data_IF_219728228065
#
_entry.id   IF_219728228065
#
_cell.length_a   1.000
_cell.length_b   1.000
_cell.length_c   1.000
_cell.angle_alpha   90.00
_cell.angle_beta   90.00
_cell.angle_gamma   90.00
#
_symmetry.space_group_name_H-M   'P 1'
#
loop_
_entity.id
_entity.type
_entity.pdbx_description
1 polymer ?
#
# COMPACT_ATOMS: atom_id res chain seq x y z
N UNK A 1 8.83 23.18 -50.33
CA UNK A 1 9.49 24.49 -50.78
C UNK A 1 8.96 24.98 -49.75
N UNK A 2 7.60 25.15 -49.49
CA UNK A 2 6.69 25.70 -48.25
C UNK A 2 7.55 26.07 -46.81
N UNK A 3 7.64 23.85 -46.65
CA UNK A 3 8.33 24.05 -45.22
C UNK A 3 9.69 24.48 -44.78
N UNK A 4 10.31 24.67 -45.72
CA UNK A 4 11.78 25.18 -45.95
C UNK A 4 11.58 26.64 -45.07
N UNK A 5 11.07 27.33 -45.90
CA UNK A 5 10.72 28.91 -45.85
C UNK A 5 9.49 28.99 -44.65
N UNK A 6 8.99 27.99 -44.19
CA UNK A 6 8.52 28.18 -42.41
C UNK A 6 9.26 28.40 -41.43
N UNK A 7 10.13 27.02 -41.58
CA UNK A 7 11.35 26.74 -40.63
C UNK A 7 12.82 28.16 -40.30
N UNK A 8 12.67 28.19 -41.77
CA UNK A 8 13.55 29.37 -41.74
C UNK A 8 12.95 30.84 -41.35
N UNK A 9 11.81 31.00 -41.39
CA UNK A 9 10.85 32.21 -40.52
C UNK A 9 10.82 31.28 -38.89
N UNK A 10 10.40 30.89 -38.50
CA UNK A 10 10.30 30.29 -37.61
C UNK A 10 11.36 30.50 -36.83
N UNK A 11 13.32 30.14 -37.22
CA UNK A 11 14.38 30.32 -36.99
C UNK A 11 15.14 31.92 -37.28
N UNK A 12 14.44 32.34 -38.02
CA UNK A 12 14.82 34.37 -37.74
C UNK A 12 14.01 34.42 -36.85
N UNK A 13 12.77 34.88 -35.97
CA UNK A 13 11.92 35.45 -35.05
C UNK A 13 12.49 34.17 -33.87
N UNK A 14 13.59 34.04 -33.71
CA UNK A 14 13.88 33.02 -32.50
C UNK A 14 12.96 33.32 -31.10
N UNK A 15 13.54 34.64 -30.93
CA UNK A 15 13.01 35.28 -29.85
C UNK A 15 11.16 34.99 -29.79
N UNK A 16 10.48 35.40 -30.71
CA UNK A 16 9.17 35.49 -30.51
C UNK A 16 8.33 33.73 -30.36
N UNK A 17 9.13 32.71 -31.65
CA UNK A 17 8.55 31.62 -31.78
C UNK A 17 9.00 30.81 -30.25
N UNK A 18 10.16 30.69 -30.00
CA UNK A 18 10.36 30.51 -28.30
C UNK A 18 9.30 30.74 -27.37
N UNK A 19 8.88 31.84 -27.19
CA UNK A 19 8.08 32.18 -26.18
C UNK A 19 6.31 31.16 -26.28
N UNK A 20 6.45 31.19 -27.83
CA UNK A 20 5.14 30.36 -28.08
C UNK A 20 4.85 28.50 -27.84
N UNK A 21 6.61 28.11 -28.38
CA UNK A 21 6.99 27.33 -28.24
C UNK A 21 6.48 26.91 -26.73
N UNK A 22 7.67 27.35 -26.07
CA UNK A 22 7.59 27.66 -24.46
C UNK A 22 6.24 27.15 -24.00
N UNK A 23 5.26 28.42 -23.74
CA UNK A 23 3.70 28.32 -23.51
C UNK A 23 3.16 27.14 -24.10
N UNK A 24 3.56 26.43 -25.42
CA UNK A 24 2.61 25.30 -25.43
C UNK A 24 2.93 24.30 -24.80
N UNK A 25 4.14 24.54 -25.05
CA UNK A 25 5.05 23.23 -24.12
C UNK A 25 4.62 22.82 -23.10
N UNK A 26 4.64 24.26 -21.97
CA UNK A 26 3.90 24.46 -20.68
C UNK A 26 2.87 23.92 -20.22
N UNK A 27 2.16 23.92 -21.19
CA UNK A 27 0.74 23.84 -21.85
C UNK A 27 0.13 21.97 -21.65
N UNK A 28 1.01 21.94 -22.44
CA UNK A 28 1.10 20.33 -23.03
C UNK A 28 1.88 19.45 -21.87
N UNK A 29 3.04 19.87 -21.22
CA UNK A 29 3.34 19.11 -19.75
C UNK A 29 2.32 19.36 -18.71
N UNK A 30 1.64 20.48 -18.75
CA UNK A 30 0.59 20.56 -17.40
C UNK A 30 -0.38 19.50 -17.37
N UNK A 31 -0.95 19.49 -18.89
CA UNK A 31 -1.74 18.37 -18.97
C UNK A 31 -1.23 17.38 -19.19
N UNK A 32 -0.64 16.68 -19.48
CA UNK A 32 0.09 15.20 -19.33
C UNK A 32 0.46 15.32 -17.77
N UNK A 33 0.54 15.83 -17.32
CA UNK A 33 1.34 15.31 -16.15
C UNK A 33 0.05 15.32 -15.00
N UNK A 34 -0.80 15.68 -15.08
CA UNK A 34 -2.00 15.97 -14.69
C UNK A 34 -2.99 14.66 -14.74
N UNK A 35 -2.89 14.25 -16.32
CA UNK A 35 -3.42 12.81 -16.46
C UNK A 35 -2.36 11.61 -15.42
N UNK A 36 -1.06 12.22 -15.66
CA UNK A 36 -0.08 11.16 -15.50
C UNK A 36 -0.60 10.96 -13.87
N UNK A 37 -0.49 12.12 -13.15
CA UNK A 37 -0.55 11.92 -11.72
C UNK A 37 -2.20 11.23 -11.47
N UNK A 38 -3.11 11.53 -11.81
CA UNK A 38 -4.28 11.21 -11.51
C UNK A 38 -4.38 9.24 -11.82
N UNK A 39 -3.84 9.24 -12.60
CA UNK A 39 -4.00 7.70 -12.70
C UNK A 39 -2.83 6.76 -11.88
N UNK A 40 -1.46 7.24 -11.63
CA UNK A 40 -0.58 6.43 -10.66
C UNK A 40 -0.88 6.99 -9.59
N UNK A 41 -1.65 8.05 -8.52
CA UNK A 41 -2.40 7.77 -7.33
C UNK A 41 -3.30 7.24 -7.29
N UNK A 42 -4.43 6.96 -7.78
CA UNK A 42 -5.49 5.92 -7.95
C UNK A 42 -4.70 4.62 -8.48
N UNK A 43 -3.83 4.21 -9.07
CA UNK A 43 -3.71 2.87 -8.93
C UNK A 43 -2.64 2.67 -7.15
N UNK A 44 -1.80 3.58 -7.05
CA UNK A 44 -0.41 3.79 -5.91
C UNK A 44 -1.67 3.18 -4.86
N UNK A 45 -2.63 3.95 -4.81
CA UNK A 45 -4.01 4.04 -3.02
C UNK A 45 -4.68 2.99 -3.34
N UNK A 46 -4.68 2.06 -4.49
CA UNK A 46 -5.83 0.23 -4.72
C UNK A 46 -4.77 -0.58 -4.41
N UNK A 47 -3.25 -0.26 -4.58
CA UNK A 47 -2.74 -1.20 -4.59
C UNK A 47 -1.51 -1.02 -3.44
N UNK A 48 -2.07 -0.06 -2.28
CA UNK A 48 -1.11 0.38 -1.30
C UNK A 48 -2.58 -0.37 -0.48
N UNK A 49 -3.88 -0.27 -0.76
CA UNK A 49 -5.19 -0.42 -0.01
C UNK A 49 -5.10 -1.77 0.21
N UNK A 50 -4.73 -2.79 -0.71
CA UNK A 50 -4.99 -3.96 -0.91
C UNK A 50 -3.62 -4.92 -0.17
N UNK A 51 -2.56 -3.97 -0.25
CA UNK A 51 -1.30 -4.39 0.41
C UNK A 51 -1.31 -4.17 1.97
N UNK A 52 -2.28 -3.20 2.17
CA UNK A 52 -2.66 -3.02 3.72
C UNK A 52 -3.50 -3.50 4.70
N UNK A 53 -4.65 -3.67 3.67
CA UNK A 53 -5.77 -4.34 4.27
C UNK A 53 -5.32 -6.02 4.26
N UNK A 54 -3.83 -6.58 3.16
CA UNK A 54 -3.57 -7.76 3.42
C UNK A 54 -4.64 -8.47 2.73
N UNK A 55 -6.14 -8.52 2.19
CA UNK A 55 -7.30 -9.35 1.72
C UNK A 55 -7.69 -8.18 1.04
N UNK A 56 -9.06 -8.72 0.29
CA UNK A 56 -10.31 -8.68 -0.44
C UNK A 56 -11.07 -7.36 0.19
N UNK A 57 -11.53 -8.43 1.22
CA UNK A 57 -12.97 -7.90 2.04
C UNK A 57 -11.58 -8.15 3.61
N UNK A 58 -12.78 -7.23 4.74
CA UNK A 58 -12.02 -7.49 5.77
C UNK A 58 -13.15 -7.09 7.16
N UNK A 59 -13.41 -7.83 7.69
CA UNK A 59 -14.71 -7.74 8.47
C UNK A 59 -13.87 -7.81 10.23
N UNK A 60 -14.34 -6.13 10.65
CA UNK A 60 -13.91 -5.75 11.71
C UNK A 60 -14.77 -5.20 12.97
N UNK A 61 -14.64 -5.70 13.99
CA UNK A 61 -15.57 -5.47 15.17
C UNK A 61 -14.69 -5.82 16.25
N UNK A 62 -15.38 -4.38 17.00
CA UNK A 62 -14.26 -4.11 18.61
C UNK A 62 -14.98 -5.33 19.67
N UNK A 63 -16.25 -6.00 19.34
CA UNK A 63 -16.80 -7.16 19.88
C UNK A 63 -16.55 -8.23 19.13
N UNK A 64 -16.33 -9.55 20.19
CA UNK A 64 -16.61 -10.82 19.59
C UNK A 64 -17.43 -11.32 18.45
N UNK A 65 -17.15 -11.17 17.35
CA UNK A 65 -18.14 -11.80 16.47
C UNK A 65 -18.77 -12.72 16.84
N UNK A 66 -19.97 -13.17 16.85
CA UNK A 66 -21.32 -13.98 16.88
C UNK A 66 -20.63 -14.81 15.67
N UNK A 67 -21.15 -16.30 15.86
CA UNK A 67 -20.44 -17.17 14.97
C UNK A 67 -21.52 -17.28 14.33
N UNK A 68 -22.91 -16.96 14.37
CA UNK A 68 -24.20 -16.60 13.43
C UNK A 68 -24.19 -16.04 12.64
N UNK A 69 -23.78 -14.57 13.01
CA UNK A 69 -23.51 -13.91 11.77
C UNK A 69 -22.08 -14.10 10.73
N UNK A 70 -21.37 -14.77 11.58
CA UNK A 70 -20.25 -15.21 10.72
C UNK A 70 -20.83 -16.06 9.29
N UNK A 71 -21.37 -16.89 10.12
CA UNK A 71 -21.76 -18.37 9.10
C UNK A 71 -22.48 -17.88 7.70
N UNK A 72 -23.93 -16.76 8.24
CA UNK A 72 -24.49 -15.91 7.13
C UNK A 72 -23.75 -15.29 6.40
N UNK A 73 -22.60 -14.49 6.92
CA UNK A 73 -21.34 -13.58 6.18
C UNK A 73 -20.95 -14.56 4.89
N UNK A 74 -20.02 -15.84 5.61
CA UNK A 74 -19.84 -17.03 5.07
C UNK A 74 -20.83 -17.38 3.90
N UNK A 75 -22.02 -17.84 3.92
CA UNK A 75 -23.04 -18.45 2.86
C UNK A 75 -23.08 -17.46 2.17
N UNK A 76 -22.89 -15.78 2.07
CA UNK A 76 -22.82 -14.64 0.75
C UNK A 76 -21.72 -14.75 0.25
N UNK A 77 -20.34 -15.50 0.42
CA UNK A 77 -19.02 -15.63 -0.45
C UNK A 77 -19.26 -16.74 -1.26
N UNK A 78 -18.57 -16.33 -2.60
CA UNK A 78 -17.90 -17.51 -2.83
C UNK A 78 -17.30 -18.86 -2.20
N UNK A 79 -17.90 -20.00 -2.88
CA UNK A 79 -17.48 -21.53 -2.68
C UNK A 79 -15.79 -22.13 -2.28
N UNK A 80 -14.85 -20.70 -2.87
CA UNK A 80 -13.79 -20.68 -3.24
C UNK A 80 -12.51 -19.95 -2.26
N UNK A 81 -13.66 -19.49 -1.18
CA UNK A 81 -12.82 -18.07 -0.83
C UNK A 81 -12.05 -18.51 0.43
N UNK A 82 -10.94 -17.48 0.71
CA UNK A 82 -9.97 -17.87 2.08
C UNK A 82 -10.15 -17.03 3.00
N UNK A 83 -9.61 -17.54 4.17
CA UNK A 83 -10.16 -16.97 5.37
C UNK A 83 -9.07 -16.89 5.87
N UNK A 84 -8.97 -16.19 7.35
CA UNK A 84 -7.59 -15.92 8.19
C UNK A 84 -8.56 -15.08 9.46
N UNK A 85 -8.09 -15.31 10.44
CA UNK A 85 -8.42 -14.30 11.63
C UNK A 85 -7.21 -13.13 12.25
N UNK A 86 -7.69 -12.29 12.46
CA UNK A 86 -6.31 -11.51 13.01
C UNK A 86 -7.20 -10.83 14.27
N UNK A 87 -6.24 -10.81 15.23
CA UNK A 87 -7.03 -10.39 16.48
C UNK A 87 -5.80 -8.95 16.72
N UNK A 88 -6.53 -8.25 17.25
CA UNK A 88 -5.84 -6.72 17.86
C UNK A 88 -6.05 -6.15 18.87
N UNK A 89 -5.60 -6.06 19.75
CA UNK A 89 -5.14 -5.34 21.12
C UNK A 89 -4.30 -4.25 21.48
N UNK A 90 -4.75 -2.97 22.09
CA UNK A 90 -3.87 -1.95 22.35
C UNK A 90 -3.23 -2.60 23.97
N UNK A 91 -2.26 -2.73 24.02
CA UNK A 91 -1.33 -2.77 25.41
C UNK A 91 -0.39 -2.16 25.56
N UNK A 92 0.08 -1.86 27.21
CA UNK A 92 1.35 -1.05 27.47
C UNK A 92 3.00 -2.26 27.59
N UNK A 93 3.32 -1.81 26.23
CA UNK A 93 4.83 -2.87 27.04
C UNK A 93 5.48 -2.25 27.36
N UNK A 94 6.45 -2.86 28.16
CA UNK A 94 7.50 -2.10 29.26
C UNK A 94 8.38 -2.20 28.05
N UNK A 95 9.33 -1.17 27.87
CA UNK A 95 11.00 -1.13 27.45
C UNK A 95 11.88 -1.27 28.90
N UNK A 96 13.17 -0.92 28.49
CA UNK A 96 14.47 -0.68 29.40
C UNK A 96 13.90 0.53 30.20
N UNK A 97 13.60 1.34 29.30
CA UNK A 97 13.55 2.91 29.96
C UNK A 97 12.01 3.04 30.07
N UNK A 98 11.54 2.90 29.54
CA UNK A 98 9.65 3.53 29.08
C UNK A 98 9.12 2.40 28.77
N UNK A 99 7.93 2.36 29.22
CA UNK A 99 6.38 2.00 28.83
C UNK A 99 5.85 2.49 27.64
N UNK A 100 5.33 2.04 27.30
CA UNK A 100 4.86 3.06 25.72
C UNK A 100 3.55 1.85 25.27
N UNK A 101 2.70 2.53 24.54
CA UNK A 101 1.22 2.32 24.28
C UNK A 101 1.65 1.62 23.23
N UNK A 102 1.37 0.29 22.58
CA UNK A 102 1.12 -0.63 21.61
C UNK A 102 0.40 -1.48 21.27
N UNK A 103 -0.05 -1.23 19.81
CA UNK A 103 -1.07 -2.24 19.04
C UNK A 103 0.12 -3.83 18.86
N UNK A 104 -0.58 -4.80 19.84
CA UNK A 104 -0.51 -5.91 19.32
C UNK A 104 -1.27 -6.95 18.37
N UNK A 105 -0.68 -7.48 17.37
CA UNK A 105 -1.45 -7.97 16.62
C UNK A 105 -1.08 -9.68 16.58
N UNK A 106 -2.36 -10.04 16.96
CA UNK A 106 -2.09 -11.71 16.63
C UNK A 106 -2.47 -11.89 15.38
N UNK A 107 -2.03 -12.94 14.14
CA UNK A 107 -2.65 -13.34 13.23
C UNK A 107 -2.54 -15.19 13.00
N UNK A 108 -3.24 -15.37 12.48
CA UNK A 108 -3.25 -17.04 11.81
C UNK A 108 -2.38 -17.57 10.86
N UNK A 109 -1.95 -18.26 10.53
CA UNK A 109 -1.58 -19.31 9.20
C UNK A 109 -2.30 -18.30 8.14
N UNK A 110 -1.68 -17.86 7.17
CA UNK A 110 -1.68 -17.45 5.87
C UNK A 110 -2.41 -16.36 5.66
N UNK A 111 -2.35 -15.43 7.01
CA UNK A 111 -2.28 -13.80 6.53
C UNK A 111 -1.16 -13.58 6.39
N UNK A 112 -0.59 -12.42 5.19
CA UNK A 112 -1.32 -11.58 4.60
C UNK A 112 -2.14 -12.54 3.64
N UNK A 113 -2.60 -12.23 2.78
CA UNK A 113 -3.32 -12.14 1.65
C UNK A 113 -2.72 -12.28 1.02
N UNK A 114 -2.46 -11.02 0.88
CA UNK A 114 -1.97 -9.69 -0.43
C UNK A 114 -0.73 -9.05 0.55
N UNK A 115 0.20 -8.46 -0.48
CA UNK A 115 1.53 -7.66 -0.02
C UNK A 115 2.24 -9.36 0.84
N UNK A 116 3.51 -8.67 1.44
CA UNK A 116 4.43 -9.53 1.76
C UNK A 116 5.58 -9.05 3.31
N UNK A 117 5.56 -9.91 3.75
CA UNK A 117 6.12 -9.65 5.57
C UNK A 117 7.92 -8.89 5.08
N UNK A 118 8.15 -8.04 5.57
CA UNK A 118 9.58 -7.52 5.06
C UNK A 118 10.50 -7.88 6.21
N UNK A 119 11.42 -8.76 6.77
CA UNK A 119 12.15 -9.18 7.89
C UNK A 119 13.31 -8.24 7.67
N UNK A 120 14.07 -7.34 8.75
CA UNK A 120 14.93 -7.36 8.50
C UNK A 120 16.35 -8.19 8.43
N UNK A 121 15.95 -8.77 9.07
CA UNK A 121 17.22 -10.16 9.37
C UNK A 121 16.95 -11.69 8.80
N UNK A 122 16.02 -11.81 8.14
CA UNK A 122 15.26 -12.54 7.01
C UNK A 122 14.55 -12.39 5.89
N UNK A 123 14.86 -11.17 5.44
CA UNK A 123 14.55 -10.86 4.16
C UNK A 123 12.84 -10.92 3.99
N UNK A 124 12.40 -10.93 2.76
CA UNK A 124 10.62 -10.93 2.61
C UNK A 124 10.29 -12.67 2.50
N UNK A 125 9.26 -12.15 3.19
CA UNK A 125 8.56 -13.74 3.35
C UNK A 125 7.28 -13.53 2.60
N UNK A 126 7.33 -14.43 2.13
CA UNK A 126 5.97 -14.86 0.44
C UNK A 126 5.24 -15.95 1.00
N UNK A 127 3.74 -16.13 1.26
CA UNK A 127 2.71 -17.35 1.25
C UNK A 127 3.74 -18.71 2.88
N UNK A 128 3.72 -19.64 2.31
CA UNK A 128 4.04 -20.45 2.92
C UNK A 128 4.92 -20.15 4.33
N UNK A 129 5.89 -19.61 3.69
CA UNK A 129 7.26 -19.52 4.84
C UNK A 129 6.49 -19.07 5.92
N UNK A 130 5.87 -18.21 6.06
CA UNK A 130 5.27 -17.55 7.54
C UNK A 130 5.01 -18.97 8.33
N UNK A 131 4.62 -20.14 8.23
CA UNK A 131 4.99 -21.12 9.05
C UNK A 131 6.40 -21.24 10.13
N UNK A 132 7.48 -20.68 9.73
CA UNK A 132 8.81 -20.41 10.04
C UNK A 132 8.83 -19.45 11.44
N UNK A 133 7.72 -18.53 11.81
CA UNK A 133 7.39 -17.48 12.13
C UNK A 133 6.42 -17.31 13.41
N UNK A 134 5.19 -18.20 13.03
CA UNK A 134 4.07 -18.18 13.70
C UNK A 134 4.90 -19.64 14.62
N UNK A 135 5.77 -20.53 14.53
CA UNK A 135 6.17 -21.96 15.09
C UNK A 135 7.13 -21.53 16.26
N UNK A 136 7.47 -20.17 16.36
CA UNK A 136 8.40 -20.13 17.58
C UNK A 136 7.55 -18.95 18.57
N UNK A 137 7.47 -19.07 20.00
CA UNK A 137 7.31 -17.83 20.71
C UNK A 137 8.29 -16.72 21.07
N UNK A 138 7.79 -15.96 19.26
CA UNK A 138 8.79 -15.02 19.05
C UNK A 138 8.16 -13.89 18.63
N UNK A 139 8.24 -12.69 19.52
CA UNK A 139 7.08 -11.62 19.10
C UNK A 139 8.20 -10.66 18.04
N UNK A 140 7.29 -10.60 17.09
CA UNK A 140 7.86 -9.31 15.97
C UNK A 140 7.58 -7.98 16.29
N UNK A 141 8.56 -7.43 15.68
CA UNK A 141 8.34 -5.96 16.90
C UNK A 141 9.32 -4.79 15.31
N UNK A 142 8.25 -3.93 15.29
CA UNK A 142 8.69 -2.57 14.15
C UNK A 142 9.44 -2.27 14.98
N UNK A 143 11.15 -1.12 14.16
CA UNK A 143 11.72 -0.59 14.09
C UNK A 143 11.29 0.67 14.93
N UNK A 144 10.13 0.89 14.43
CA UNK A 144 9.70 2.01 15.22
C UNK A 144 9.38 2.20 16.63
N UNK A 145 8.92 1.29 16.93
CA UNK A 145 8.34 0.55 18.55
C UNK A 145 10.08 0.73 18.77
N UNK A 146 10.77 -0.07 18.68
CA UNK A 146 12.06 -0.30 19.69
C UNK A 146 12.88 1.07 19.86
N UNK A 147 12.58 2.05 18.78
CA UNK A 147 12.99 3.33 19.24
C UNK A 147 12.32 4.27 20.13
N UNK A 148 10.87 3.50 20.54
CA UNK A 148 10.55 4.61 21.47
C UNK A 148 10.42 3.77 23.29
N UNK A 149 10.50 2.52 23.07
CA UNK A 149 10.96 1.77 24.30
C UNK A 149 12.09 1.89 25.14
#
# INVERSE_FOLDING_TARGET
>A
MIIKIALLQLKRNWKYSSLIVSNLFIGMLSFVLLVSIKDSVLESVYESSKNYLGADISLYSRQKIDEIHLKKTEELLPSNFKKTQLKEMYTMVKGDQKSRLCLLVAFEMGYPFYGDFKLQNKGVLKGESYKSILNEDKVWVYPEVLKQL
#
